data_IF_981201524640
#
_entry.id   IF_981201524640
#
_cell.length_a   1.000
_cell.length_b   1.000
_cell.length_c   1.000
_cell.angle_alpha   90.00
_cell.angle_beta   90.00
_cell.angle_gamma   90.00
#
_symmetry.space_group_name_H-M   'P 1'
#
loop_
_entity.id
_entity.type
_entity.pdbx_description
1 polymer ?
#
# COMPACT_ATOMS: atom_id res chain seq x y z
N UNK A 1 5.31 16.33 11.50
CA UNK A 1 5.20 16.85 10.31
C UNK A 1 6.26 16.46 9.03
N UNK A 2 7.41 16.48 9.32
CA UNK A 2 8.11 16.45 8.53
C UNK A 2 8.36 15.29 8.02
N UNK A 3 8.01 13.90 8.23
CA UNK A 3 8.01 12.36 8.07
C UNK A 3 6.86 12.35 7.27
N UNK A 4 5.97 12.98 6.73
CA UNK A 4 4.81 13.01 6.74
C UNK A 4 4.66 13.51 5.70
N UNK A 5 5.59 14.31 5.04
CA UNK A 5 5.85 15.57 4.32
C UNK A 5 6.77 14.65 2.96
N UNK A 6 8.08 13.69 3.62
CA UNK A 6 8.65 13.17 2.84
C UNK A 6 7.68 11.45 2.89
N UNK A 7 6.38 11.35 3.22
CA UNK A 7 6.04 10.20 2.79
C UNK A 7 4.74 10.43 1.89
N UNK A 8 4.13 11.63 1.77
CA UNK A 8 3.16 11.64 0.85
C UNK A 8 3.12 12.49 -0.31
N UNK A 9 4.58 13.33 -0.06
CA UNK A 9 5.16 14.11 -1.22
C UNK A 9 6.17 13.39 -2.29
N UNK A 10 6.49 13.77 -3.23
CA UNK A 10 7.78 13.39 -3.92
C UNK A 10 9.07 14.02 -4.36
N UNK A 11 9.51 14.22 -2.69
CA UNK A 11 10.07 14.91 -2.11
C UNK A 11 11.66 13.79 -1.49
N UNK A 12 12.64 14.52 -1.92
CA UNK A 12 13.76 13.55 -0.87
C UNK A 12 13.61 14.56 0.23
N UNK A 13 14.93 13.68 1.05
CA UNK A 13 15.17 14.38 2.78
C UNK A 13 15.45 15.81 2.23
N UNK A 14 16.29 15.82 1.59
CA UNK A 14 16.80 17.46 1.46
C UNK A 14 15.83 18.29 1.22
N UNK A 15 15.10 18.26 0.07
CA UNK A 15 13.73 18.97 -0.49
C UNK A 15 12.75 19.44 1.47
N UNK A 16 12.96 18.10 2.10
CA UNK A 16 12.25 18.19 3.38
C UNK A 16 13.38 19.55 4.43
N UNK A 17 14.11 18.85 4.42
CA UNK A 17 14.98 20.14 5.11
C UNK A 17 15.19 21.25 4.62
N UNK A 18 14.86 21.58 3.10
CA UNK A 18 15.12 23.47 2.60
C UNK A 18 13.97 23.44 2.88
N UNK A 19 12.73 22.91 2.64
CA UNK A 19 11.19 23.41 2.95
C UNK A 19 11.38 23.86 4.50
N UNK A 20 11.51 23.44 5.62
CA UNK A 20 11.30 23.42 6.94
C UNK A 20 12.65 24.56 7.34
N UNK A 21 13.74 24.66 6.48
CA UNK A 21 14.88 25.58 6.72
C UNK A 21 13.83 27.20 5.80
N UNK A 22 13.02 27.10 4.94
CA UNK A 22 12.81 28.14 4.31
C UNK A 22 11.53 28.78 5.41
N UNK A 23 11.28 27.89 6.72
CA UNK A 23 9.97 28.18 7.59
C UNK A 23 10.69 28.37 8.69
N UNK A 24 12.25 28.82 8.92
CA UNK A 24 12.80 29.13 10.03
C UNK A 24 12.90 27.57 11.07
N UNK A 25 12.96 26.82 10.76
CA UNK A 25 12.75 25.17 11.00
C UNK A 25 14.19 24.41 10.69
N UNK A 26 15.48 24.88 11.83
CA UNK A 26 16.25 24.24 11.29
C UNK A 26 16.62 22.41 11.79
N UNK A 27 16.37 22.08 10.98
CA UNK A 27 16.31 20.16 10.82
C UNK A 27 17.12 19.68 9.90
N UNK A 28 18.16 19.06 10.26
CA UNK A 28 18.77 18.38 9.04
C UNK A 28 18.27 17.07 8.17
N UNK A 29 18.63 16.65 7.33
CA UNK A 29 17.75 15.28 6.39
C UNK A 29 17.71 14.15 7.22
N UNK A 30 19.20 13.98 7.75
CA UNK A 30 19.52 13.09 8.47
C UNK A 30 18.35 12.75 9.99
N UNK A 31 18.51 13.91 10.47
CA UNK A 31 17.04 14.26 11.64
C UNK A 31 15.85 14.11 10.84
N UNK A 32 15.59 13.84 9.78
CA UNK A 32 14.32 13.77 8.85
C UNK A 32 14.24 12.28 8.74
N UNK A 33 15.33 11.61 8.05
CA UNK A 33 15.34 10.56 8.21
C UNK A 33 15.51 9.28 9.49
N UNK A 34 15.77 9.70 10.30
CA UNK A 34 15.39 9.48 11.94
C UNK A 34 14.28 9.25 12.18
N UNK A 35 13.60 10.29 12.16
CA UNK A 35 12.39 10.27 12.34
C UNK A 35 11.38 9.68 11.56
N UNK A 36 11.45 9.52 10.35
CA UNK A 36 11.17 8.90 9.11
C UNK A 36 10.93 7.09 9.60
N UNK A 37 11.99 6.60 9.72
CA UNK A 37 12.62 5.12 10.54
C UNK A 37 11.97 5.26 11.81
N UNK A 38 12.04 6.10 12.75
CA UNK A 38 11.57 5.71 14.17
C UNK A 38 9.89 6.02 14.42
N UNK A 39 9.40 6.85 14.12
CA UNK A 39 7.91 7.33 14.38
C UNK A 39 7.20 6.86 13.32
N UNK A 40 7.54 6.98 11.76
CA UNK A 40 6.21 6.49 11.07
C UNK A 40 5.97 5.10 10.77
N UNK A 41 6.82 4.18 10.97
CA UNK A 41 5.69 2.85 11.79
C UNK A 41 4.82 2.67 12.88
N UNK A 42 5.17 3.54 13.97
CA UNK A 42 3.83 4.34 14.80
C UNK A 42 2.82 4.49 14.58
N UNK A 43 3.18 6.01 13.97
CA UNK A 43 1.54 6.38 13.22
C UNK A 43 1.13 5.84 12.32
N UNK A 44 1.89 5.20 11.39
CA UNK A 44 0.98 4.24 10.33
C UNK A 44 0.40 2.89 11.27
N UNK A 45 0.77 2.53 12.55
CA UNK A 45 -0.06 1.40 12.92
C UNK A 45 -1.18 2.19 14.03
N UNK A 46 -1.00 2.92 14.63
CA UNK A 46 -1.87 3.93 14.86
C UNK A 46 -2.79 3.67 13.98
N UNK A 47 -3.10 4.87 12.79
CA UNK A 47 -3.77 5.15 11.63
C UNK A 47 -4.76 3.56 11.15
N UNK A 48 -4.14 2.46 11.46
CA UNK A 48 -4.38 1.45 10.64
C UNK A 48 -5.37 0.77 11.70
N UNK A 49 -5.07 1.11 13.02
CA UNK A 49 -5.78 0.33 14.24
C UNK A 49 -7.02 1.51 14.30
N UNK A 50 -7.19 3.01 14.22
CA UNK A 50 -7.98 3.58 14.18
C UNK A 50 -9.47 3.18 13.18
N UNK A 51 -8.81 3.37 11.82
CA UNK A 51 -9.36 2.69 10.59
C UNK A 51 -10.05 1.55 10.44
N UNK A 52 -9.01 0.02 11.22
CA UNK A 52 -9.81 -1.14 11.06
C UNK A 52 -11.10 -1.38 11.76
N UNK A 53 -11.22 -0.44 13.04
CA UNK A 53 -12.10 -0.17 13.57
C UNK A 53 -13.28 0.62 13.07
N UNK A 54 -13.27 1.55 12.19
CA UNK A 54 -14.14 2.09 11.34
C UNK A 54 -14.58 1.43 10.50
N UNK A 55 -14.02 0.91 9.61
CA UNK A 55 -13.95 -0.09 8.47
C UNK A 55 -14.49 -1.32 8.73
N UNK A 56 -14.94 -2.22 9.58
CA UNK A 56 -15.34 -3.29 9.94
C UNK A 56 -17.08 -3.59 10.05
N UNK A 57 -17.40 -2.16 9.55
CA UNK A 57 -18.94 -2.43 9.65
C UNK A 57 -19.34 -1.65 7.57
N UNK A 58 -18.17 -1.29 7.12
CA UNK A 58 -17.99 -0.90 5.92
C UNK A 58 -17.30 -1.92 4.68
N UNK A 59 -16.34 -2.42 5.23
CA UNK A 59 -15.57 -3.23 4.02
C UNK A 59 -15.64 -4.23 3.87
N UNK A 60 -17.02 -4.82 3.75
CA UNK A 60 -17.18 -6.45 3.63
C UNK A 60 -17.95 -6.44 1.98
N UNK A 61 -18.11 -5.36 0.95
CA UNK A 61 -18.93 -5.55 0.33
C UNK A 61 -17.75 -5.87 -1.11
N UNK A 62 -16.68 -5.11 -1.20
CA UNK A 62 -16.01 -5.15 -2.64
C UNK A 62 -14.41 -5.17 -2.13
N UNK A 63 -13.29 -5.45 -2.74
CA UNK A 63 -12.20 -5.71 -2.78
C UNK A 63 -11.56 -5.52 -4.29
N UNK A 64 -10.81 -4.90 -4.52
CA UNK A 64 -9.89 -4.62 -5.80
C UNK A 64 -8.21 -5.17 -5.17
N UNK A 65 -7.94 -6.22 -6.31
CA UNK A 65 -6.74 -6.53 -5.45
C UNK A 65 -5.74 -6.75 -7.14
N UNK A 66 -4.30 -6.15 -6.91
CA UNK A 66 -3.61 -6.15 -7.98
C UNK A 66 -2.28 -5.92 -7.40
N UNK A 67 -1.36 -6.72 -8.76
CA UNK A 67 0.23 -6.28 -8.19
C UNK A 67 0.81 -5.27 -9.20
N UNK A 68 2.15 -4.63 -8.75
CA UNK A 68 2.70 -3.97 -9.59
C UNK A 68 4.52 -4.40 -9.84
N UNK A 69 4.78 -3.98 -10.40
CA UNK A 69 6.15 -4.69 -10.13
C UNK A 69 7.30 -3.45 -9.68
N UNK A 70 7.89 -3.41 -8.70
CA UNK A 70 8.63 -2.68 -7.90
C UNK A 70 10.40 -3.44 -8.29
N UNK A 71 11.59 -2.39 -8.45
CA UNK A 71 12.62 -2.79 -8.86
C UNK A 71 13.57 -2.47 -7.01
N UNK A 72 14.18 -3.59 -6.76
CA UNK A 72 14.80 -3.49 -4.98
C UNK A 72 16.45 -4.01 -6.15
N UNK A 73 17.33 -2.90 -5.65
CA UNK A 73 18.68 -3.49 -5.62
C UNK A 73 18.95 -3.97 -7.12
N UNK A 74 18.19 -3.44 -8.53
CA UNK A 74 18.21 -4.00 -9.68
C UNK A 74 17.29 -5.39 -9.60
N UNK A 75 17.05 -6.01 -8.95
CA UNK A 75 16.17 -7.17 -9.00
C UNK A 75 14.33 -6.81 -9.33
N UNK A 76 13.72 -7.47 -9.55
CA UNK A 76 12.03 -7.39 -9.75
C UNK A 76 11.54 -7.73 -8.35
N UNK A 77 10.73 -7.09 -8.02
CA UNK A 77 9.75 -7.63 -6.47
C UNK A 77 7.89 -7.13 -7.06
N UNK A 78 7.80 -7.82 -6.12
CA UNK A 78 6.05 -7.38 -6.57
C UNK A 78 5.42 -6.61 -5.28
N UNK A 79 4.84 -5.86 -5.56
CA UNK A 79 3.90 -5.37 -4.62
C UNK A 79 2.67 -5.38 -4.91
N UNK A 80 1.93 -6.63 -4.12
CA UNK A 80 0.73 -6.43 -3.99
C UNK A 80 0.03 -5.72 -3.18
N UNK A 81 -1.31 -4.84 -4.17
CA UNK A 81 -1.97 -4.33 -3.09
C UNK A 81 -3.62 -4.73 -3.53
N UNK A 82 -4.57 -4.62 -2.21
CA UNK A 82 -5.68 -4.95 -2.26
C UNK A 82 -6.73 -3.26 -1.51
N UNK A 83 -7.25 -3.01 -2.53
CA UNK A 83 -8.19 -1.55 -2.05
C UNK A 83 -10.03 -2.17 -2.02
N UNK A 84 -10.55 -1.39 -0.73
CA UNK A 84 -12.37 -1.41 -1.24
C UNK A 84 -12.53 -0.26 -1.91
N UNK A 85 -13.77 -0.44 -1.92
CA UNK A 85 -14.82 0.48 -3.02
C UNK A 85 -14.39 1.73 -2.86
N UNK A 86 -14.21 2.19 -2.09
CA UNK A 86 -13.98 3.46 -1.76
C UNK A 86 -12.38 4.11 -2.05
N UNK A 87 -11.63 2.54 -2.53
CA UNK A 87 -9.99 3.02 -2.97
C UNK A 87 -9.39 3.06 -2.22
N UNK A 88 -9.54 2.89 -0.74
CA UNK A 88 -8.89 2.53 0.71
C UNK A 88 -7.89 1.84 1.03
N UNK A 89 -6.80 1.00 0.73
CA UNK A 89 -5.91 0.42 0.86
C UNK A 89 -5.77 -0.38 1.71
N UNK A 90 -6.42 -1.61 1.75
CA UNK A 90 -6.42 -2.19 2.63
C UNK A 90 -5.34 -2.96 3.01
N UNK A 91 -4.49 -3.58 2.34
CA UNK A 91 -3.21 -4.17 2.76
C UNK A 91 -2.13 -4.21 1.59
N UNK A 92 -1.13 -4.12 1.49
CA UNK A 92 -0.02 -3.88 0.80
C UNK A 92 1.44 -4.61 1.30
N UNK A 93 1.74 -5.39 0.17
CA UNK A 93 2.82 -7.01 0.21
C UNK A 93 3.56 -6.57 -0.83
N UNK A 94 4.91 -6.81 0.05
CA UNK A 94 6.38 -6.82 -1.41
C UNK A 94 6.37 -8.60 -1.04
N UNK A 95 6.52 -9.18 -2.31
CA UNK A 95 6.85 -10.55 -2.64
C UNK A 95 8.19 -10.65 -3.78
N UNK A 96 8.99 -11.63 -3.55
CA UNK A 96 10.04 -11.78 -4.99
C UNK A 96 9.19 -12.27 -6.05
N UNK A 97 7.97 -13.45 -5.61
CA UNK A 97 7.48 -14.19 -6.58
C UNK A 97 6.18 -13.81 -6.48
N UNK A 98 5.34 -14.04 -8.52
CA UNK A 98 4.10 -14.17 -8.37
C UNK A 98 3.57 -15.04 -9.22
N UNK A 99 3.02 -15.90 -7.61
CA UNK A 99 2.41 -16.75 -7.72
C UNK A 99 1.33 -16.98 -7.03
N UNK A 100 0.30 -18.55 -6.96
CA UNK A 100 -0.81 -18.51 -6.69
C UNK A 100 -0.28 -18.06 -4.91
N UNK A 101 0.61 -18.95 -3.95
CA UNK A 101 0.96 -19.11 -2.89
C UNK A 101 0.72 -17.48 -2.56
N UNK A 102 1.50 -17.09 -2.77
CA UNK A 102 1.38 -15.42 -2.81
C UNK A 102 0.12 -14.40 -2.60
N UNK A 103 -0.42 -15.02 -3.90
CA UNK A 103 -1.99 -14.89 -4.00
C UNK A 103 -3.00 -15.11 -2.78
N UNK A 104 -3.10 -16.19 -2.33
CA UNK A 104 -3.40 -17.27 -1.54
C UNK A 104 -3.05 -16.29 -0.07
N UNK A 105 -1.93 -16.29 0.02
CA UNK A 105 -1.14 -15.44 1.46
C UNK A 105 -1.91 -14.34 1.83
N UNK A 106 -2.08 -13.34 0.56
CA UNK A 106 -2.35 -12.26 0.71
C UNK A 106 -4.05 -11.77 1.14
N UNK A 107 -4.91 -13.00 0.16
CA UNK A 107 -6.30 -13.03 0.12
C UNK A 107 -6.68 -13.69 2.10
N UNK A 108 -5.89 -14.52 2.28
CA UNK A 108 -6.20 -15.35 3.98
C UNK A 108 -5.82 -14.19 4.73
N UNK A 109 -4.77 -12.98 4.69
CA UNK A 109 -4.58 -12.29 5.30
C UNK A 109 -5.54 -11.31 5.56
N UNK A 110 -6.31 -10.59 4.14
CA UNK A 110 -7.22 -9.90 3.98
C UNK A 110 -8.70 -10.52 4.42
N UNK A 111 -8.65 -11.69 4.26
CA UNK A 111 -10.05 -12.47 4.86
C UNK A 111 -9.69 -12.50 6.76
N UNK A 112 -8.93 -12.75 6.81
CA UNK A 112 -8.39 -12.79 8.72
C UNK A 112 -8.76 -11.48 8.83
N UNK A 113 -8.23 -10.18 8.77
CA UNK A 113 -8.29 -8.92 8.92
C UNK A 113 -9.80 -8.21 8.62
N UNK A 114 -10.58 -8.02 7.66
CA UNK A 114 -11.44 -7.59 7.01
C UNK A 114 -12.29 -8.55 7.18
N UNK A 115 -12.85 -9.56 7.14
CA UNK A 115 -13.75 -10.59 7.20
C UNK A 115 -14.26 -11.24 6.22
N UNK A 116 -15.20 -11.68 5.74
CA UNK A 116 -15.46 -12.21 4.41
C UNK A 116 -15.60 -11.10 3.70
N UNK A 117 -15.50 -10.98 2.13
CA UNK A 117 -16.07 -9.79 1.46
C UNK A 117 -17.19 -10.54 0.32
N UNK A 118 -18.46 -10.17 -0.29
CA UNK A 118 -19.07 -10.20 -1.01
C UNK A 118 -18.20 -10.69 -2.46
N UNK A 119 -17.09 -9.34 -3.21
CA UNK A 119 -16.85 -9.67 -4.19
C UNK A 119 -15.13 -9.46 -4.42
N UNK A 120 -14.42 -9.95 -4.93
CA UNK A 120 -13.08 -9.65 -5.26
C UNK A 120 -12.63 -9.58 -6.89
N UNK A 121 -12.44 -8.70 -6.82
CA UNK A 121 -11.84 -7.63 -8.37
C UNK A 121 -10.14 -7.83 -8.66
N UNK A 122 -9.99 -9.01 -9.46
CA UNK A 122 -8.62 -8.81 -9.78
C UNK A 122 -8.78 -9.13 -11.28
N UNK A 123 -7.19 -8.85 -11.85
CA UNK A 123 -6.67 -8.72 -13.06
C UNK A 123 -6.85 -10.33 -13.42
N UNK A 124 -6.74 -10.63 -14.62
CA UNK A 124 -6.61 -12.03 -15.28
C UNK A 124 -5.83 -12.86 -15.11
N UNK A 125 -4.99 -12.59 -14.08
CA UNK A 125 -3.77 -13.75 -13.69
C UNK A 125 -4.38 -14.78 -13.07
N UNK A 126 -3.85 -15.84 -13.55
CA UNK A 126 -4.50 -17.26 -12.91
C UNK A 126 -4.30 -17.52 -11.67
N UNK A 127 -3.31 -17.08 -10.76
CA UNK A 127 -2.81 -17.33 -9.86
C UNK A 127 -3.98 -16.65 -8.43
N UNK A 128 -4.81 -15.70 -8.64
CA UNK A 128 -6.26 -15.34 -7.95
C UNK A 128 -7.13 -16.19 -8.41
N UNK A 129 -7.17 -16.86 -9.23
CA UNK A 129 -8.52 -17.82 -9.60
C UNK A 129 -8.25 -19.52 -8.87
N UNK A 130 -6.99 -19.16 -8.62
CA UNK A 130 -6.46 -20.64 -8.19
C UNK A 130 -6.73 -20.59 -6.84
N UNK A 131 -5.43 -19.65 -5.92
CA UNK A 131 -6.08 -18.81 -4.77
C UNK A 131 -7.70 -19.12 -4.36
N UNK A 132 -8.12 -18.50 -4.81
CA UNK A 132 -10.17 -18.31 -4.59
C UNK A 132 -10.61 -19.81 -4.60
N UNK A 133 -10.21 -20.85 -5.33
CA UNK A 133 -10.72 -21.86 -5.62
C UNK A 133 -9.96 -22.54 -4.48
N UNK A 134 -9.25 -22.64 -3.86
CA UNK A 134 -8.38 -22.71 -2.71
C UNK A 134 -8.88 -22.42 -1.62
N UNK A 135 -9.52 -21.37 -1.81
CA UNK A 135 -10.57 -20.78 -0.24
C UNK A 135 -11.99 -20.89 -0.01
N UNK A 136 -12.59 -21.79 -1.27
CA UNK A 136 -13.81 -22.02 -1.37
C UNK A 136 -14.92 -20.88 -1.78
N UNK A 137 -14.04 -19.62 -2.52
CA UNK A 137 -14.47 -18.48 -2.91
C UNK A 137 -14.38 -17.84 -4.48
N UNK A 138 -14.13 -18.93 -4.97
CA UNK A 138 -14.41 -18.87 -6.51
C UNK A 138 -15.31 -17.72 -6.83
N UNK A 139 -16.64 -18.33 -6.74
CA UNK A 139 -17.32 -17.59 -7.30
C UNK A 139 -18.60 -15.99 -6.83
N UNK A 140 -16.68 -15.85 -6.04
CA UNK A 140 -16.73 -13.86 -5.55
C UNK A 140 -15.87 -13.28 -6.50
N UNK A 141 -14.84 -14.03 -7.32
CA UNK A 141 -14.18 -13.35 -8.04
C UNK A 141 -14.95 -13.16 -9.59
N UNK A 142 -14.47 -11.44 -9.39
CA UNK A 142 -14.70 -10.93 -10.85
C UNK A 142 -13.67 -10.12 -11.55
N UNK A 143 -13.56 -10.57 -13.00
CA UNK A 143 -12.56 -10.00 -13.93
C UNK A 143 -13.54 -9.07 -14.87
N UNK A 144 -12.54 -8.12 -15.27
CA UNK A 144 -13.14 -7.06 -16.48
C UNK A 144 -12.33 -6.00 -16.95
N UNK A 145 -12.18 -5.88 -18.10
CA UNK A 145 -11.23 -4.63 -18.81
C UNK A 145 -11.20 -3.51 -18.02
N UNK A 146 -12.32 -2.93 -17.15
CA UNK A 146 -12.17 -1.78 -16.59
C UNK A 146 -12.66 -1.41 -14.74
N UNK A 147 -12.64 -3.00 -14.47
CA UNK A 147 -13.75 -3.39 -13.35
C UNK A 147 -12.00 -2.80 -12.47
N UNK A 148 -11.15 -3.18 -13.02
CA UNK A 148 -9.94 -2.89 -11.38
C UNK A 148 -9.30 -1.55 -11.40
N UNK A 149 -9.75 -0.62 -12.34
CA UNK A 149 -9.28 0.44 -12.22
C UNK A 149 -9.22 1.14 -10.43
N UNK A 150 -9.64 0.89 -10.23
CA UNK A 150 -9.59 1.63 -8.77
C UNK A 150 -8.62 0.59 -7.86
N UNK A 151 -8.04 -0.28 -7.94
CA UNK A 151 -6.53 -0.40 -7.64
C UNK A 151 -5.64 -0.23 -8.23
N UNK A 152 -5.61 0.06 -9.86
CA UNK A 152 -4.54 0.85 -10.55
C UNK A 152 -4.36 2.17 -10.34
N UNK A 153 -5.74 2.99 -9.92
CA UNK A 153 -5.40 3.96 -9.22
C UNK A 153 -4.99 4.31 -8.30
N UNK A 154 -4.81 2.90 -7.38
CA UNK A 154 -4.44 3.42 -6.00
C UNK A 154 -2.80 3.14 -5.85
N UNK A 155 -2.06 2.59 -7.59
CA UNK A 155 -0.70 2.76 -7.64
C UNK A 155 -0.08 3.97 -7.81
N UNK A 156 -0.46 5.11 -8.62
CA UNK A 156 -0.37 6.30 -9.09
C UNK A 156 0.46 7.30 -8.15
N UNK A 157 -0.33 7.45 -6.79
CA UNK A 157 1.11 7.95 -5.69
C UNK A 157 1.93 7.11 -5.37
N UNK A 158 1.83 5.97 -5.07
CA UNK A 158 2.95 5.22 -4.92
C UNK A 158 3.95 5.33 -5.41
N UNK A 159 3.89 5.34 -6.96
CA UNK A 159 4.87 5.22 -8.41
C UNK A 159 5.18 6.50 -8.02
N UNK A 160 4.65 7.41 -7.92
CA UNK A 160 5.09 8.88 -7.79
C UNK A 160 6.13 9.42 -7.17
N UNK A 161 5.99 8.75 -6.20
CA UNK A 161 6.98 8.73 -4.52
C UNK A 161 7.87 7.35 -4.77
N UNK A 162 7.87 6.17 -5.30
CA UNK A 162 8.69 5.58 -5.84
C UNK A 162 9.85 6.29 -6.98
N UNK A 163 9.22 6.78 -7.91
CA UNK A 163 10.05 7.79 -8.69
C UNK A 163 11.25 8.43 -8.26
N UNK A 164 10.45 9.87 -7.27
CA UNK A 164 11.48 10.47 -6.27
C UNK A 164 12.69 10.14 -5.39
N UNK A 165 12.59 8.35 -5.22
CA UNK A 165 13.30 8.34 -4.29
C UNK A 165 13.98 7.32 -4.82
N UNK A 166 14.51 7.52 -5.57
CA UNK A 166 15.34 7.13 -7.33
C UNK A 166 15.66 5.25 -6.79
N UNK A 167 15.84 4.65 -6.05
CA UNK A 167 15.35 3.20 -5.56
C UNK A 167 15.80 2.44 -4.12
N UNK A 168 15.17 1.12 -3.76
CA UNK A 168 14.85 0.48 -3.37
C UNK A 168 16.20 -0.14 -2.95
N UNK A 169 17.27 -0.57 -2.21
CA UNK A 169 17.68 -1.26 -1.68
C UNK A 169 17.83 -2.40 -1.20
N UNK A 170 17.00 -2.31 -0.10
CA UNK A 170 16.11 -4.05 0.38
C UNK A 170 14.55 -3.67 0.11
N UNK A 171 14.40 -5.51 -0.06
CA UNK A 171 13.10 -5.73 0.48
C UNK A 171 12.18 -5.05 1.83
N UNK A 172 12.72 -5.21 2.41
CA UNK A 172 12.50 -4.64 3.69
C UNK A 172 12.08 -3.37 3.64
N UNK A 173 12.82 -2.71 3.30
CA UNK A 173 12.72 -1.22 3.20
C UNK A 173 11.68 -0.68 2.27
N UNK A 174 11.57 -1.62 1.05
CA UNK A 174 9.81 -1.28 0.25
C UNK A 174 8.86 -1.72 1.37
N UNK A 175 8.41 -2.76 1.67
CA UNK A 175 7.71 -3.41 2.37
C UNK A 175 7.42 -2.29 3.95
N UNK A 176 8.10 -2.01 4.28
CA UNK A 176 8.62 -0.63 5.37
C UNK A 176 7.33 0.20 4.78
N UNK A 177 8.23 0.76 3.69
CA UNK A 177 7.96 2.44 2.98
C UNK A 177 6.02 2.25 2.49
N UNK A 178 5.79 1.34 2.01
CA UNK A 178 4.78 0.73 1.01
C UNK A 178 3.51 0.20 2.40
N UNK A 179 3.98 0.09 3.27
CA UNK A 179 3.13 -0.36 4.41
C UNK A 179 2.83 1.00 4.86
N UNK A 180 3.45 2.52 5.51
CA UNK A 180 3.28 3.33 5.89
C UNK A 180 2.57 4.57 4.91
N UNK A 181 3.10 4.22 3.71
CA UNK A 181 2.79 5.40 2.57
C UNK A 181 0.77 4.81 2.80
N UNK A 182 0.67 3.64 2.48
CA UNK A 182 -0.63 3.02 2.47
C UNK A 182 -1.59 3.68 3.57
N UNK A 183 -0.68 3.97 5.16
CA UNK A 183 -1.40 4.02 5.64
C UNK A 183 -1.68 6.02 5.83
N UNK A 184 -0.92 6.33 5.28
CA UNK A 184 -0.82 7.64 5.10
C UNK A 184 -1.56 7.81 4.15
N UNK A 185 -1.43 7.71 2.64
CA UNK A 185 -2.59 8.12 2.09
C UNK A 185 -3.70 7.80 2.00
N UNK A 186 -4.13 6.31 3.23
CA UNK A 186 -5.68 6.66 3.52
C UNK A 186 -6.00 8.10 4.61
N UNK A 187 -5.35 7.77 5.30
CA UNK A 187 -5.56 9.03 6.04
C UNK A 187 -5.97 10.44 5.81
N UNK A 188 -5.07 10.72 4.62
CA UNK A 188 -5.37 11.73 3.75
C UNK A 188 -6.79 12.15 2.33
N UNK A 189 -6.65 10.75 2.49
CA UNK A 189 -7.81 10.65 1.31
C UNK A 189 -9.05 10.56 1.48
N UNK A 190 -9.63 10.55 3.19
CA UNK A 190 -10.71 10.98 3.39
C UNK A 190 -11.70 11.85 3.69
N UNK A 191 -10.58 13.08 3.14
CA UNK A 191 -11.20 14.36 3.22
C UNK A 191 -11.34 14.98 1.36
N UNK A 192 -11.50 13.97 0.68
CA UNK A 192 -12.24 14.24 -0.98
C UNK A 192 -13.61 13.55 -1.03
#
# INVERSE_FOLDING_TARGET
MAAMLYVRFPLSLRDVEDLLRERGIEVSHETVRYWWQRFSPVFAAEIRRKRDQQLRAFSKWKWHVDEVFVKVNGKWHYLWRAVDREGEVLEAVVTKRRNKQTALKLLRKLMKRHGKTEEVVTGRFASYKAALRDLGALEKQRTGRWLNNRVENSHLPFRRRERAMQRFRRKRSLQKFAAVHSSVYNHFNQER
#
